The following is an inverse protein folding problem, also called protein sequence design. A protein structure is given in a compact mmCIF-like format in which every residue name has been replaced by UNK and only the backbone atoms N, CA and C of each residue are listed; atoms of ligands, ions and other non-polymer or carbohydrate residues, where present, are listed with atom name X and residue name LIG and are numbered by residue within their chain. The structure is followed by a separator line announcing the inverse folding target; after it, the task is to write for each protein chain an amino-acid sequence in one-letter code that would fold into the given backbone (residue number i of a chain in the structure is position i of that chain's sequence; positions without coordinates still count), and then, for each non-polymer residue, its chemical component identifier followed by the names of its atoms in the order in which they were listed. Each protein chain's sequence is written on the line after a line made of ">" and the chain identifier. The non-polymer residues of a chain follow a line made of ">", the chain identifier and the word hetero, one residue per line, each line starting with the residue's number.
data_IF_526714307247
#
_entry.id   IF_526714307247
#
_cell.length_a   1.000
_cell.length_b   1.000
_cell.length_c   1.000
_cell.angle_alpha   90.00
_cell.angle_beta   90.00
_cell.angle_gamma   90.00
#
_symmetry.space_group_name_H-M   'P 1'
#
loop_
_entity.id
_entity.type
_entity.pdbx_description
1 polymer ?
#
# COMPACT_ATOMS: atom_id res chain seq x y z
N UNK A 1 4.68 5.02 9.25
CA UNK A 1 3.46 4.55 8.00
C UNK A 1 4.16 3.79 6.98
N UNK A 2 3.39 2.88 6.28
CA UNK A 2 3.75 2.23 5.64
C UNK A 2 2.54 2.93 4.02
N UNK A 3 3.14 2.98 2.89
CA UNK A 3 2.17 3.23 1.89
C UNK A 3 2.47 2.53 0.70
N UNK A 4 1.40 1.57 0.49
CA UNK A 4 1.41 0.55 -0.77
C UNK A 4 1.14 1.69 -2.16
N UNK A 5 2.48 1.21 -2.92
CA UNK A 5 1.71 1.38 -4.52
C UNK A 5 1.20 0.61 -4.74
N UNK A 6 0.18 0.23 -5.39
CA UNK A 6 -0.37 -0.99 -5.66
C UNK A 6 0.11 -1.73 -7.56
N UNK A 7 0.32 -2.59 -7.47
CA UNK A 7 0.42 -3.26 -8.90
C UNK A 7 -0.67 -4.22 -9.57
N UNK A 8 -1.82 -4.01 -8.91
CA UNK A 8 -3.17 -4.33 -9.63
C UNK A 8 -4.23 -5.32 -8.32
N UNK A 9 -3.13 -6.59 -7.40
CA UNK A 9 -4.18 -7.08 -6.61
C UNK A 9 -4.03 -6.86 -5.13
N UNK A 10 -4.94 -5.70 -5.42
CA UNK A 10 -5.18 -4.85 -3.78
C UNK A 10 -5.71 -5.58 -2.73
N UNK A 11 -6.31 -6.40 -2.90
CA UNK A 11 -7.04 -7.11 -1.80
C UNK A 11 -5.67 -8.32 -1.25
N UNK A 12 -4.85 -8.68 -1.68
CA UNK A 12 -3.87 -9.25 -1.00
C UNK A 12 -2.63 -7.87 -0.94
N UNK A 13 -2.58 -7.29 -1.27
CA UNK A 13 -1.15 -6.42 -0.99
C UNK A 13 -2.02 -5.47 0.24
N UNK A 14 -3.34 -5.17 0.68
CA UNK A 14 -3.57 -4.62 1.66
C UNK A 14 -3.34 -5.23 3.00
N UNK A 15 -3.34 -6.63 2.55
CA UNK A 15 -3.42 -7.42 3.83
C UNK A 15 -1.93 -7.95 4.01
N UNK A 16 -1.07 -8.42 3.19
CA UNK A 16 0.61 -8.20 3.32
C UNK A 16 1.08 -7.18 3.71
N UNK A 17 1.12 -5.97 3.52
CA UNK A 17 1.07 -5.00 3.49
C UNK A 17 0.86 -4.48 4.66
N UNK A 18 -0.50 -4.49 5.70
CA UNK A 18 -0.79 -4.12 6.64
C UNK A 18 0.05 -5.17 8.28
N UNK A 19 0.06 -6.57 7.85
CA UNK A 19 0.93 -7.33 8.89
C UNK A 19 2.54 -7.23 8.41
N UNK A 20 2.64 -6.42 7.65
CA UNK A 20 4.00 -5.84 7.29
C UNK A 20 4.56 -4.75 8.32
N UNK A 21 3.55 -3.98 7.70
CA UNK A 21 3.89 -2.44 8.62
C UNK A 21 3.85 -2.90 9.81
N UNK A 22 2.78 -3.63 10.08
CA UNK A 22 2.14 -4.05 12.23
C UNK A 22 4.00 -4.53 12.61
N UNK A 23 3.97 -5.79 11.74
CA UNK A 23 5.61 -5.97 12.35
C UNK A 23 6.33 -4.81 12.62
N UNK A 24 6.39 -3.67 12.01
CA UNK A 24 7.48 -2.89 11.99
C UNK A 24 7.09 -2.03 12.91
N UNK A 25 5.99 -1.98 13.26
CA UNK A 25 5.50 -1.16 14.69
C UNK A 25 5.18 -0.11 14.26
N UNK A 26 4.77 -0.16 13.04
CA UNK A 26 3.86 0.64 12.34
C UNK A 26 2.79 0.38 11.37
N UNK A 27 1.62 1.42 10.85
CA UNK A 27 0.62 1.02 10.52
C UNK A 27 0.92 1.27 8.40
N UNK A 28 0.18 0.47 7.88
CA UNK A 28 -0.53 0.61 6.29
C UNK A 28 -1.45 2.14 6.76
N UNK A 29 -1.02 3.25 5.88
CA UNK A 29 -1.46 4.76 6.01
C UNK A 29 -2.43 4.86 4.65
N UNK A 30 -1.73 4.81 3.90
CA UNK A 30 -2.87 4.29 2.64
C UNK A 30 -2.40 3.17 1.46
N UNK A 31 -2.91 2.89 0.30
CA UNK A 31 -2.86 1.88 -0.57
C UNK A 31 -3.43 3.32 -2.18
N UNK A 32 -2.14 3.41 -2.64
CA UNK A 32 -2.33 3.92 -3.82
C UNK A 32 -2.92 3.11 -4.73
N UNK A 33 -3.74 3.31 -5.75
CA UNK A 33 -4.47 2.04 -7.21
C UNK A 33 -3.59 2.16 -7.72
N UNK A 34 -3.40 1.17 -8.40
CA UNK A 34 -2.94 1.20 -9.92
C UNK A 34 -4.08 2.34 -10.78
N UNK A 35 -3.58 2.34 -11.54
CA UNK A 35 -4.62 3.93 -12.84
C UNK A 35 -3.61 4.24 -13.93
N UNK A 36 -4.84 3.79 -15.11
CA UNK A 36 -3.99 4.68 -16.42
C UNK A 36 -3.49 6.18 -16.16
N UNK A 37 -4.13 7.09 -15.49
CA UNK A 37 -4.13 8.47 -15.14
C UNK A 37 -3.15 8.39 -14.90
N UNK A 38 -2.72 7.74 -13.74
CA UNK A 38 -1.04 7.66 -13.02
C UNK A 38 -0.18 7.94 -13.94
N UNK A 39 0.03 6.68 -15.01
CA UNK A 39 0.65 5.89 -15.99
C UNK A 39 0.71 7.80 -17.32
N UNK A 40 -0.34 8.08 -17.53
CA UNK A 40 -0.84 8.91 -18.82
C UNK A 40 0.51 9.93 -17.67
N UNK A 41 0.12 10.44 -16.58
CA UNK A 41 0.79 12.06 -15.83
C UNK A 41 2.35 11.63 -15.74
N UNK A 42 2.69 10.38 -15.22
CA UNK A 42 4.44 9.82 -15.47
C UNK A 42 4.80 10.45 -17.10
N UNK A 43 4.32 9.80 -17.75
CA UNK A 43 4.73 9.83 -19.60
C UNK A 43 4.70 11.28 -19.48
N UNK A 44 3.82 12.00 -18.99
CA UNK A 44 4.08 13.37 -19.38
C UNK A 44 4.94 14.47 -18.39
N UNK A 45 5.79 13.75 -17.21
CA UNK A 45 6.35 14.59 -16.27
C UNK A 45 5.48 15.35 -15.90
N UNK A 46 4.52 15.39 -15.41
CA UNK A 46 3.43 16.27 -14.36
C UNK A 46 2.68 15.48 -13.44
N UNK A 47 2.29 16.13 -12.56
CA UNK A 47 1.64 15.42 -11.24
C UNK A 47 -0.14 15.34 -11.99
N UNK A 48 -0.91 14.10 -11.24
CA UNK A 48 -2.32 13.87 -11.39
C UNK A 48 -2.75 14.87 -11.22
N UNK A 49 -2.88 15.84 -10.16
CA UNK A 49 -2.77 17.15 -9.34
C UNK A 49 -3.18 18.23 -10.57
N UNK A 50 -2.14 18.02 -11.42
CA UNK A 50 -1.99 19.33 -11.92
C UNK A 50 -2.86 18.91 -13.86
N UNK A 51 -2.17 18.04 -13.59
CA UNK A 51 -3.37 16.86 -15.38
C UNK A 51 -4.68 16.90 -15.25
N UNK A 52 -4.85 16.17 -14.25
CA UNK A 52 -6.38 15.90 -13.94
C UNK A 52 -7.06 15.71 -12.60
N UNK A 53 -7.00 17.16 -11.83
CA UNK A 53 -8.00 17.60 -10.88
C UNK A 53 -9.08 16.76 -10.58
N UNK A 54 -9.80 16.56 -11.22
CA UNK A 54 -10.51 16.09 -10.83
C UNK A 54 -10.82 14.54 -11.14
N UNK A 55 -10.07 13.60 -11.21
CA UNK A 55 -10.11 12.37 -11.36
C UNK A 55 -10.03 12.03 -9.86
N UNK A 56 -10.32 10.37 -10.38
CA UNK A 56 -10.48 9.78 -9.19
C UNK A 56 -9.11 9.02 -8.45
N UNK A 57 -8.19 9.33 -9.47
CA UNK A 57 -6.59 9.09 -8.97
C UNK A 57 -6.07 10.42 -8.57
N UNK A 58 -6.60 11.28 -8.61
CA UNK A 58 -6.36 13.08 -7.87
C UNK A 58 -6.69 12.85 -6.30
N UNK A 59 -8.41 12.33 -6.54
CA UNK A 59 -8.73 12.21 -4.78
C UNK A 59 -8.35 11.00 -4.38
N UNK A 60 -7.25 9.75 -4.77
CA UNK A 60 -6.49 9.26 -3.72
C UNK A 60 -5.84 9.83 -3.34
N UNK A 61 -4.71 10.92 -4.18
CA UNK A 61 -3.79 11.62 -3.23
C UNK A 61 -4.19 12.61 -2.72
N UNK A 62 -5.20 12.91 -2.10
CA UNK A 62 -5.85 14.04 -1.54
C UNK A 62 -6.47 12.91 0.01
N UNK A 63 -6.53 11.98 -0.01
CA UNK A 63 -7.15 10.83 0.77
C UNK A 63 -5.84 10.60 1.39
N UNK A 64 -4.91 10.21 1.00
CA UNK A 64 -3.69 9.95 0.79
C UNK A 64 -2.89 11.09 1.89
N UNK A 65 -2.74 12.46 1.49
CA UNK A 65 -2.35 13.45 2.23
C UNK A 65 -2.85 14.10 3.16
N UNK A 66 -4.39 13.72 3.45
CA UNK A 66 -5.25 14.18 4.46
C UNK A 66 -4.42 12.89 6.01
N UNK A 67 -4.61 11.04 5.39
CA UNK A 67 -4.52 10.30 6.39
C UNK A 67 -2.76 10.53 6.87
N UNK A 68 -2.38 10.99 5.90
CA UNK A 68 -0.45 11.78 6.33
C UNK A 68 -0.32 12.60 7.38
N UNK A 69 -1.63 13.62 6.88
CA UNK A 69 -1.74 14.65 7.81
C UNK A 69 -2.08 14.70 9.18
N UNK A 70 -3.14 13.62 9.18
CA UNK A 70 -4.28 13.48 10.49
C UNK A 70 -3.22 12.28 11.41
N UNK A 71 -2.19 11.86 10.30
CA UNK A 71 -1.36 10.58 11.37
C UNK A 71 -0.48 11.00 12.58
N UNK A 72 -0.77 10.79 13.60
CA UNK A 72 0.13 11.11 14.63
C UNK A 72 1.08 9.91 15.55
N UNK A 73 1.02 8.99 14.77
CA UNK A 73 1.88 7.88 15.31
C UNK A 73 3.42 8.10 14.76
N UNK A 74 3.84 7.85 15.25
CA UNK A 74 5.27 8.29 15.62
C UNK A 74 5.87 7.03 16.06
N UNK A 75 6.88 6.01 15.77
CA UNK A 75 7.74 5.02 16.02
C UNK A 75 8.80 4.68 15.74
N UNK A 76 10.13 4.07 16.57
CA UNK A 76 11.09 3.83 16.21
C UNK A 76 10.66 2.24 15.04
N UNK A 77 11.28 1.80 14.05
CA UNK A 77 10.71 1.11 13.66
C UNK A 77 11.56 -0.34 13.85
N UNK A 78 10.81 -1.45 13.86
CA UNK A 78 11.34 -2.80 14.39
C UNK A 78 12.24 -3.25 12.91
N UNK A 79 13.32 -3.34 12.81
CA UNK A 79 13.57 -4.03 11.23
C UNK A 79 13.29 -5.49 11.46
N UNK A 80 13.04 -6.20 10.23
CA UNK A 80 12.87 -7.32 9.81
C UNK A 80 14.27 -7.73 9.31
N UNK A 81 14.45 -8.42 10.40
CA UNK A 81 16.30 -8.89 10.03
C UNK A 81 16.32 -10.18 9.27
N UNK A 82 15.39 -10.86 9.17
CA UNK A 82 15.73 -12.29 8.72
C UNK A 82 14.71 -12.32 7.09
N UNK A 83 15.18 -12.28 6.15
CA UNK A 83 14.29 -12.15 4.64
C UNK A 83 13.65 -13.77 4.70
N UNK A 84 13.72 -14.82 5.53
CA UNK A 84 12.49 -16.15 5.52
C UNK A 84 11.27 -15.56 6.37
N UNK A 85 11.61 -14.57 7.23
CA UNK A 85 10.62 -13.84 8.21
C UNK A 85 9.48 -12.66 6.78
N UNK A 86 9.72 -12.45 5.91
CA UNK A 86 9.38 -11.96 4.97
C UNK A 86 8.74 -13.00 3.89
N UNK A 87 9.63 -13.71 3.61
CA UNK A 87 8.99 -15.00 2.56
C UNK A 87 8.14 -15.63 3.32
N UNK A 88 7.89 -15.87 4.37
CA UNK A 88 6.67 -16.62 5.18
C UNK A 88 5.55 -15.69 5.53
N UNK A 89 5.33 -14.35 5.60
CA UNK A 89 4.36 -13.63 5.95
C UNK A 89 4.23 -13.73 4.36
N UNK A 90 4.66 -13.13 3.37
CA UNK A 90 4.33 -13.25 2.14
C UNK A 90 3.31 -14.42 1.71
N UNK A 91 4.21 -15.66 1.56
CA UNK A 91 3.67 -17.12 1.67
C UNK A 91 1.89 -16.97 2.54
N UNK A 92 1.99 -16.98 3.13
CA UNK A 92 0.63 -16.72 4.45
C UNK A 92 -0.32 -15.89 3.87
N UNK A 93 -0.27 -15.35 2.75
CA UNK A 93 -1.38 -14.35 2.19
C UNK A 93 -1.58 -14.51 0.86
N UNK A 94 -0.68 -15.42 -0.09
CA UNK A 94 -0.88 -15.73 -1.08
C UNK A 94 -1.23 -17.15 -1.57
N UNK A 95 -1.04 -17.94 0.03
CA UNK A 95 -1.64 -19.65 -0.23
C UNK A 95 -3.21 -19.32 -0.37
N UNK A 96 -3.92 -20.19 -1.16
CA UNK A 96 -5.24 -20.65 -1.36
C UNK A 96 -5.56 -20.83 0.08
N UNK A 97 -7.10 -20.59 0.30
CA UNK A 97 -7.40 -20.87 1.75
C UNK A 97 -7.50 -22.16 1.44
N UNK A 98 -6.53 -22.93 2.71
CA UNK A 98 -6.96 -24.62 2.85
C UNK A 98 -8.48 -25.17 2.68
N UNK A 99 -8.72 -25.46 1.53
CA UNK A 99 -9.91 -26.15 1.42
C UNK A 99 -10.54 -27.27 2.66
N UNK A 100 -11.22 -27.14 3.06
CA UNK A 100 -11.84 -27.91 4.07
C UNK A 100 -11.84 -29.31 4.00
N UNK A 101 -10.92 -30.02 4.85
CA UNK A 101 -10.62 -30.95 4.76
C UNK A 101 -12.16 -32.32 4.48
N UNK A 102 -12.30 -32.93 3.26
CA UNK A 102 -13.78 -33.53 3.37
C UNK A 102 -13.80 -34.84 4.08
#
# INVERSE_FOLDING_TARGET
>A
GVICNSRGDEDFERQVLSAFAERLGSGLIHLVPHSDDIQACEVLGVTVLEHSPRSEAAENFRQMADAILKNESRVIPTPVEELTDLEELYRRHTAPEAAPAS
#
